data_IF_808989129071
#
_entry.id   IF_808989129071
#
_cell.length_a   1.000
_cell.length_b   1.000
_cell.length_c   1.000
_cell.angle_alpha   90.00
_cell.angle_beta   90.00
_cell.angle_gamma   90.00
#
_symmetry.space_group_name_H-M   'P 1'
#
loop_
_entity.id
_entity.type
_entity.pdbx_description
1 polymer ?
#
# COMPACT_ATOMS: atom_id res chain seq x y z
N UNK A 1 13.17 -27.07 -14.62
CA UNK A 1 11.84 -27.49 -14.05
C UNK A 1 12.03 -27.36 -12.74
N UNK A 2 12.73 -28.36 -12.10
CA UNK A 2 12.72 -28.84 -10.77
C UNK A 2 13.27 -27.44 -9.61
N UNK A 3 14.07 -26.47 -10.26
CA UNK A 3 14.42 -25.31 -9.86
C UNK A 3 12.98 -24.16 -9.74
N UNK A 4 12.21 -24.46 -10.53
CA UNK A 4 10.89 -23.53 -10.35
C UNK A 4 10.33 -23.82 -9.38
N UNK A 5 10.12 -24.96 -9.44
CA UNK A 5 8.76 -25.89 -8.60
C UNK A 5 9.52 -25.67 -6.80
N UNK A 6 10.88 -25.24 -6.91
CA UNK A 6 11.58 -25.29 -5.67
C UNK A 6 10.85 -24.05 -4.82
N UNK A 7 11.28 -23.04 -6.26
CA UNK A 7 11.26 -21.71 -5.82
C UNK A 7 9.50 -21.43 -4.93
N UNK A 8 8.60 -21.67 -6.10
CA UNK A 8 7.49 -21.43 -5.57
C UNK A 8 7.04 -21.99 -4.87
N UNK A 9 7.94 -23.49 -4.41
CA UNK A 9 7.18 -23.83 -2.79
C UNK A 9 7.76 -23.25 -1.96
N UNK A 10 8.56 -22.16 -1.90
CA UNK A 10 9.94 -21.44 -0.85
C UNK A 10 8.72 -19.70 -0.94
N UNK A 11 8.42 -19.56 -2.01
CA UNK A 11 7.48 -18.35 -2.11
C UNK A 11 6.55 -18.92 -0.88
N UNK A 12 5.60 -20.11 -1.59
CA UNK A 12 4.48 -20.42 -0.76
C UNK A 12 4.78 -20.56 1.13
N UNK A 13 5.23 -21.41 1.32
CA UNK A 13 5.90 -21.75 2.75
C UNK A 13 5.77 -20.36 2.99
N UNK A 14 6.73 -19.54 2.57
CA UNK A 14 7.26 -17.78 3.21
C UNK A 14 5.73 -16.99 3.17
N UNK A 15 5.09 -17.11 2.13
CA UNK A 15 4.38 -15.88 2.30
C UNK A 15 3.23 -16.46 2.74
N UNK A 16 2.54 -17.79 2.79
CA UNK A 16 1.23 -18.11 3.73
C UNK A 16 1.61 -18.12 5.44
N UNK A 17 2.89 -18.74 5.44
CA UNK A 17 3.04 -17.97 6.86
C UNK A 17 3.05 -16.56 7.29
N UNK A 18 3.50 -15.82 6.68
CA UNK A 18 3.31 -14.01 6.49
C UNK A 18 2.09 -13.72 6.64
N UNK A 19 0.81 -14.60 5.67
CA UNK A 19 -0.65 -13.70 5.72
C UNK A 19 -0.96 -14.35 6.91
N UNK A 20 -0.81 -15.99 7.53
CA UNK A 20 -1.27 -16.42 8.78
C UNK A 20 -0.68 -15.39 9.93
N UNK A 21 0.91 -14.94 10.13
CA UNK A 21 1.13 -14.12 11.54
C UNK A 21 0.39 -12.57 10.90
N UNK A 22 0.27 -12.37 9.91
CA UNK A 22 -0.81 -10.90 10.50
C UNK A 22 -2.26 -10.79 10.49
N UNK A 23 -2.72 -11.77 9.99
CA UNK A 23 -3.88 -11.94 10.62
C UNK A 23 -4.15 -12.57 11.97
N UNK A 24 -3.02 -13.11 12.87
CA UNK A 24 -2.33 -13.50 14.11
C UNK A 24 -3.48 -15.08 14.41
N UNK A 25 -3.03 -15.98 13.30
CA UNK A 25 -3.69 -17.48 13.32
C UNK A 25 -2.93 -18.22 13.35
N UNK A 26 -3.18 -19.24 14.26
CA UNK A 26 -2.56 -20.65 14.60
C UNK A 26 -2.63 -21.53 13.86
N UNK A 27 -1.99 -22.65 13.57
CA UNK A 27 -2.82 -23.35 12.65
C UNK A 27 -4.09 -24.17 12.65
N UNK A 28 -4.50 -24.32 14.06
CA UNK A 28 -5.57 -24.99 14.26
C UNK A 28 -6.63 -23.87 14.32
N UNK A 29 -6.37 -22.29 14.45
CA UNK A 29 -7.72 -21.27 14.37
C UNK A 29 -7.73 -20.87 12.89
N UNK A 30 -6.72 -21.21 12.15
CA UNK A 30 -6.91 -21.13 10.53
C UNK A 30 -7.65 -21.89 10.11
N UNK A 31 -7.74 -23.28 10.44
CA UNK A 31 -8.57 -24.52 9.51
C UNK A 31 -9.74 -24.05 10.08
N UNK A 32 -10.17 -23.78 11.44
CA UNK A 32 -11.51 -23.23 12.13
C UNK A 32 -12.12 -22.04 11.13
N UNK A 33 -11.03 -21.36 11.30
CA UNK A 33 -11.88 -19.78 9.80
C UNK A 33 -11.87 -19.87 8.94
N UNK A 34 -11.12 -20.75 8.32
CA UNK A 34 -11.33 -21.07 6.54
C UNK A 34 -13.38 -22.04 6.28
N UNK A 35 -12.92 -23.25 7.82
CA UNK A 35 -13.83 -23.68 7.68
C UNK A 35 -15.24 -23.29 7.63
N UNK A 36 -15.53 -22.16 8.66
CA UNK A 36 -16.44 -21.52 9.11
C UNK A 36 -16.50 -20.62 8.02
N UNK A 37 -16.12 -19.66 6.92
CA UNK A 37 -16.08 -19.17 5.92
C UNK A 37 -16.47 -19.78 4.67
N UNK A 38 -16.18 -21.38 4.23
CA UNK A 38 -16.45 -21.61 3.44
C UNK A 38 -16.96 -23.07 2.96
N UNK A 39 -17.39 -23.63 4.32
CA UNK A 39 -18.08 -24.82 5.11
C UNK A 39 -16.73 -26.59 4.31
N UNK A 40 -15.96 -25.99 4.51
CA UNK A 40 -14.43 -27.24 4.35
C UNK A 40 -14.59 -27.40 5.88
N UNK A 41 -13.89 -28.85 5.80
CA UNK A 41 -13.86 -29.98 6.76
C UNK A 41 -12.39 -29.68 6.96
N UNK A 42 -11.47 -28.95 7.01
CA UNK A 42 -9.84 -29.10 7.31
C UNK A 42 -9.33 -29.08 8.81
N UNK A 43 -8.65 -29.78 9.10
CA UNK A 43 -7.77 -29.88 10.51
C UNK A 43 -6.43 -29.11 10.66
N UNK A 44 -5.63 -29.13 11.72
CA UNK A 44 -4.73 -28.28 12.08
C UNK A 44 -3.56 -29.18 11.16
N UNK A 45 -3.71 -30.52 11.17
CA UNK A 45 -2.91 -30.88 9.81
C UNK A 45 -2.67 -30.79 8.89
N UNK A 46 -3.91 -30.52 8.16
CA UNK A 46 -3.81 -29.79 6.67
C UNK A 46 -3.17 -28.70 6.65
N UNK A 47 -3.70 -27.68 7.34
CA UNK A 47 -2.73 -26.24 7.48
C UNK A 47 -0.82 -26.73 7.80
N UNK A 48 -0.78 -27.61 8.56
CA UNK A 48 0.45 -27.80 8.90
C UNK A 48 0.97 -28.48 7.80
N UNK A 49 0.61 -29.17 6.97
CA UNK A 49 1.36 -29.95 5.65
C UNK A 49 1.52 -28.81 4.42
N UNK A 50 0.53 -27.49 4.59
CA UNK A 50 0.06 -26.65 3.36
C UNK A 50 1.76 -25.61 3.71
N UNK A 51 1.93 -25.20 4.95
CA UNK A 51 3.06 -25.05 5.53
C UNK A 51 4.02 -25.03 5.04
N UNK A 52 4.67 -26.30 5.07
CA UNK A 52 5.38 -27.41 4.84
C UNK A 52 5.31 -28.09 3.58
N UNK A 53 5.10 -27.58 2.48
CA UNK A 53 5.01 -27.54 0.94
C UNK A 53 6.45 -27.02 0.74
N UNK A 54 7.10 -28.33 -0.09
CA UNK A 54 8.39 -28.77 -0.88
C UNK A 54 9.17 -29.37 0.60
N UNK A 55 8.75 -29.68 1.55
CA UNK A 55 9.93 -30.24 2.26
C UNK A 55 9.63 -31.62 2.16
N UNK A 56 10.90 -32.40 2.27
CA UNK A 56 11.36 -34.33 1.91
C UNK A 56 10.76 -34.59 3.26
N UNK A 57 10.04 -35.52 2.86
CA UNK A 57 9.59 -36.49 3.94
C UNK A 57 9.90 -38.03 3.03
N UNK A 58 9.28 -39.11 4.14
CA UNK A 58 10.48 -40.82 3.48
C UNK A 58 9.92 -40.97 2.71
N UNK A 59 8.67 -40.56 2.09
CA UNK A 59 8.34 -41.51 0.71
C UNK A 59 8.04 -40.43 0.16
N UNK A 60 8.86 -39.39 -0.21
CA UNK A 60 8.78 -37.96 -1.59
C UNK A 60 9.10 -36.97 -0.47
N UNK A 61 8.50 -35.76 -1.37
CA UNK A 61 8.11 -34.32 -0.96
C UNK A 61 6.73 -34.10 -0.74
N UNK A 62 6.59 -33.07 0.34
CA UNK A 62 5.26 -32.48 0.75
C UNK A 62 4.58 -31.68 -0.53
N UNK A 63 3.69 -31.90 -1.54
CA UNK A 63 3.27 -31.18 -2.62
C UNK A 63 2.20 -30.11 -1.75
N UNK A 64 1.91 -29.23 -3.19
CA UNK A 64 0.97 -28.03 -2.86
C UNK A 64 -0.52 -28.93 -2.41
N UNK A 65 -1.30 -27.80 -1.51
CA UNK A 65 -2.57 -28.27 -1.43
C UNK A 65 -3.23 -28.55 -2.65
N UNK A 66 -4.70 -28.51 -2.73
CA UNK A 66 -5.23 -29.10 -4.49
C UNK A 66 -5.53 -27.66 -4.58
N UNK A 67 -5.79 -27.08 -6.10
CA UNK A 67 -5.60 -25.72 -6.58
C UNK A 67 -6.66 -25.43 -5.82
N UNK A 68 -8.47 -25.68 -5.31
CA UNK A 68 -9.48 -25.44 -4.84
C UNK A 68 -9.33 -25.03 -3.86
N UNK A 69 -8.70 -25.88 -2.65
CA UNK A 69 -7.64 -25.30 -1.39
C UNK A 69 -6.82 -23.79 -1.60
N UNK A 70 -6.13 -23.79 -2.90
CA UNK A 70 -5.12 -22.67 -2.87
C UNK A 70 -5.97 -21.22 -3.13
N UNK A 71 -7.02 -21.75 -3.89
CA UNK A 71 -8.31 -20.60 -4.42
C UNK A 71 -8.79 -20.16 -2.73
N UNK A 72 -9.33 -20.97 -2.09
CA UNK A 72 -10.20 -20.65 -0.79
C UNK A 72 -8.99 -19.98 0.00
N UNK A 73 -7.70 -20.14 0.28
CA UNK A 73 -6.60 -19.99 1.49
C UNK A 73 -6.52 -18.50 0.63
N UNK A 74 -6.22 -18.27 -0.84
CA UNK A 74 -6.22 -16.84 -1.30
C UNK A 74 -7.30 -15.99 -1.07
N UNK A 75 -8.45 -16.09 -1.39
CA UNK A 75 -9.63 -15.62 -1.48
C UNK A 75 -9.54 -15.13 0.35
N UNK A 76 -9.45 -16.18 1.02
CA UNK A 76 -9.75 -15.66 2.46
C UNK A 76 -8.72 -14.76 3.50
N UNK A 77 -7.39 -14.90 2.82
CA UNK A 77 -6.42 -13.94 3.10
C UNK A 77 -6.37 -12.65 1.88
N UNK A 78 -7.39 -12.49 1.38
CA UNK A 78 -7.53 -11.28 0.13
C UNK A 78 -6.57 -11.31 -0.69
N UNK A 79 -5.89 -12.26 -1.33
CA UNK A 79 -4.49 -12.17 -1.67
C UNK A 79 -5.02 -13.02 -3.41
N UNK A 80 -4.21 -12.75 -4.32
CA UNK A 80 -4.16 -14.02 -5.24
C UNK A 80 -3.07 -15.06 -5.21
N UNK A 81 -3.78 -16.44 -5.56
CA UNK A 81 -2.73 -17.31 -5.34
C UNK A 81 -1.58 -17.23 -6.52
N UNK A 82 -1.06 -16.10 -7.15
CA UNK A 82 0.09 -15.48 -7.49
C UNK A 82 1.14 -15.06 -6.71
N UNK A 83 0.39 -14.45 -5.81
CA UNK A 83 0.87 -14.00 -4.68
C UNK A 83 1.79 -15.02 -3.85
N UNK A 84 0.53 -16.01 -3.80
CA UNK A 84 1.15 -17.50 -2.86
C UNK A 84 2.19 -18.00 -3.24
N UNK A 85 2.29 -18.39 -4.71
CA UNK A 85 3.22 -19.00 -5.35
C UNK A 85 4.98 -18.28 -5.47
N UNK A 86 4.22 -16.68 -5.73
CA UNK A 86 5.50 -16.10 -6.25
C UNK A 86 5.59 -15.60 -7.54
N UNK A 87 4.43 -15.98 -8.15
CA UNK A 87 4.41 -15.10 -9.71
C UNK A 87 4.15 -13.91 -9.86
N UNK A 88 3.69 -13.26 -8.43
CA UNK A 88 3.60 -11.48 -8.39
C UNK A 88 4.34 -11.58 -6.97
N UNK A 89 5.22 -10.44 -6.99
CA UNK A 89 5.64 -9.67 -5.43
C UNK A 89 4.55 -8.79 -4.83
N UNK A 90 3.41 -8.40 -5.37
CA UNK A 90 2.46 -7.74 -4.79
C UNK A 90 1.00 -8.54 -4.48
N UNK A 91 0.39 -8.44 -3.56
CA UNK A 91 -1.03 -8.89 -3.10
C UNK A 91 -1.80 -9.36 -3.83
N UNK A 92 -2.12 -8.51 -5.67
CA UNK A 92 -2.76 -9.36 -6.65
C UNK A 92 -1.94 -8.43 -8.06
N UNK A 93 -2.03 -9.13 -8.98
CA UNK A 93 -1.82 -8.56 -10.17
C UNK A 93 -2.38 -7.54 -10.79
N UNK A 94 -3.42 -7.24 -10.20
CA UNK A 94 -4.41 -5.73 -10.09
C UNK A 94 -3.21 -4.83 -9.97
N UNK A 95 -2.68 -4.96 -8.53
CA UNK A 95 -2.04 -3.97 -7.72
C UNK A 95 -0.55 -4.17 -8.24
N UNK A 96 -0.07 -5.41 -8.91
CA UNK A 96 0.96 -5.42 -9.37
C UNK A 96 1.05 -4.05 -11.07
N UNK A 97 -0.13 -4.68 -11.80
CA UNK A 97 -0.39 -3.85 -12.91
C UNK A 97 -0.29 -2.24 -12.61
N UNK A 98 -0.95 -1.65 -11.71
CA UNK A 98 -1.47 -0.17 -11.24
C UNK A 98 0.30 0.22 -10.76
N UNK A 99 1.01 -0.60 -9.61
CA UNK A 99 2.26 0.23 -9.79
C UNK A 99 2.94 0.74 -10.84
N UNK A 100 2.92 -0.67 -11.84
CA UNK A 100 3.73 -0.29 -12.90
C UNK A 100 3.26 0.95 -13.75
N UNK A 101 2.03 0.49 -13.91
CA UNK A 101 1.52 2.20 -14.51
C UNK A 101 1.53 3.26 -14.38
N UNK A 102 1.63 3.36 -12.72
CA UNK A 102 2.00 4.54 -12.08
C UNK A 102 3.41 5.07 -11.61
N UNK A 103 4.08 3.81 -11.65
CA UNK A 103 5.49 3.94 -11.09
C UNK A 103 5.69 4.23 -9.52
N UNK A 104 4.06 3.64 -8.60
CA UNK A 104 4.09 3.99 -7.38
C UNK A 104 4.29 2.24 -6.48
N UNK A 105 4.58 2.17 -5.74
CA UNK A 105 5.30 0.87 -4.73
C UNK A 105 3.78 0.41 -4.42
N UNK A 106 3.54 -1.02 -3.90
CA UNK A 106 1.97 -1.61 -3.93
C UNK A 106 1.33 -0.57 -2.12
N UNK A 107 2.42 -0.52 -1.42
CA UNK A 107 1.52 0.46 0.05
C UNK A 107 1.34 1.74 -0.76
N UNK A 108 1.76 2.53 -1.42
CA UNK A 108 1.21 3.72 -1.83
C UNK A 108 -0.32 3.40 -3.12
N UNK A 109 -0.18 2.47 -3.67
CA UNK A 109 -1.88 2.09 -4.27
C UNK A 109 -2.32 1.29 -3.03
N UNK A 110 -2.36 0.91 -2.59
CA UNK A 110 -2.89 0.14 -1.40
C UNK A 110 -3.53 1.01 -0.55
N UNK A 111 -3.01 2.61 -0.19
CA UNK A 111 -3.09 3.55 0.80
C UNK A 111 -4.29 4.49 0.05
N UNK A 112 -4.46 4.59 -1.79
CA UNK A 112 -4.66 5.11 -2.34
C UNK A 112 -6.12 4.63 -2.38
N UNK A 113 -6.05 2.73 -2.62
CA UNK A 113 -7.75 2.13 -2.88
C UNK A 113 -8.13 1.81 -1.40
N UNK A 114 -7.51 2.18 -0.47
CA UNK A 114 -8.70 2.16 1.31
C UNK A 114 -9.02 3.39 0.82
N UNK A 115 -8.73 4.54 0.06
CA UNK A 115 -9.50 5.50 0.16
C UNK A 115 -10.79 5.92 -0.98
N UNK A 116 -10.59 5.20 -1.80
CA UNK A 116 -11.65 4.88 -3.49
C UNK A 116 -12.15 3.90 -3.04
N UNK A 117 -12.18 2.23 -3.12
CA UNK A 117 -12.77 1.31 -2.23
C UNK A 117 -13.89 1.14 -3.56
N UNK A 118 -13.66 1.12 -4.69
CA UNK A 118 -14.85 1.15 -5.44
C UNK A 118 -15.72 0.04 -5.63
N UNK A 119 -15.66 -0.99 -4.91
CA UNK A 119 -16.54 -2.23 -4.91
C UNK A 119 -17.75 -2.08 -3.71
N UNK A 120 -17.15 -0.82 -3.10
CA UNK A 120 -18.37 -0.26 -1.59
C UNK A 120 -18.93 0.54 -1.76
N UNK A 121 -20.23 0.53 -2.79
CA UNK A 121 -20.70 1.59 -3.06
C UNK A 121 -22.45 1.48 -2.05
N UNK A 122 -22.44 0.82 -0.82
CA UNK A 122 -23.26 0.45 0.08
C UNK A 122 -23.26 1.70 0.43
N UNK A 123 -22.79 2.82 1.15
CA UNK A 123 -22.08 3.95 1.77
C UNK A 123 -22.25 5.09 1.18
N UNK A 124 -22.95 5.79 1.40
CA UNK A 124 -22.89 7.38 0.70
C UNK A 124 -21.45 8.07 1.13
N UNK A 125 -21.37 7.58 2.52
CA UNK A 125 -19.43 8.52 2.60
C UNK A 125 -19.10 8.17 1.66
N UNK A 126 -18.81 6.73 1.15
CA UNK A 126 -17.45 6.50 0.44
C UNK A 126 -17.91 7.03 -0.91
N UNK A 127 -18.79 6.91 -1.78
CA UNK A 127 -18.74 7.66 -2.80
C UNK A 127 -18.52 9.42 -2.72
N UNK A 128 -18.96 10.17 -1.77
CA UNK A 128 -18.92 11.56 -1.13
C UNK A 128 -16.88 11.60 -1.21
N UNK A 129 -15.99 10.48 -0.82
CA UNK A 129 -14.61 10.19 -0.35
C UNK A 129 -14.31 10.46 -1.37
N UNK A 130 -14.78 9.60 -3.00
CA UNK A 130 -14.02 9.18 -4.04
C UNK A 130 -14.31 10.74 -5.05
N UNK A 131 -15.36 11.44 -4.73
CA UNK A 131 -16.05 12.33 -5.22
C UNK A 131 -14.52 14.09 -4.75
N UNK A 132 -14.41 13.89 -3.55
CA UNK A 132 -13.53 14.90 -3.05
C UNK A 132 -12.03 14.81 -3.42
N UNK A 133 -12.13 13.38 -3.00
CA UNK A 133 -10.11 12.62 -4.00
C UNK A 133 -9.88 12.86 -5.26
N UNK A 134 -11.23 12.90 -6.01
CA UNK A 134 -11.08 12.68 -7.52
C UNK A 134 -10.85 14.28 -7.93
N UNK A 135 -11.50 15.37 -7.23
CA UNK A 135 -11.75 16.53 -7.18
C UNK A 135 -10.13 17.30 -7.00
N UNK A 136 -9.31 16.64 -5.77
CA UNK A 136 -8.41 16.92 -5.56
C UNK A 136 -6.96 16.46 -6.17
N UNK A 137 -7.16 15.53 -6.94
CA UNK A 137 -5.98 15.38 -7.64
C UNK A 137 -6.26 15.96 -9.56
N UNK A 138 -7.73 15.82 -9.90
CA UNK A 138 -7.90 16.49 -10.61
C UNK A 138 -8.16 18.20 -11.33
N UNK A 139 -7.96 19.00 -9.80
CA UNK A 139 -7.28 20.37 -9.77
C UNK A 139 -6.07 20.94 -10.71
N UNK A 140 -6.49 22.39 -10.81
CA UNK A 140 -5.32 22.90 -11.46
C UNK A 140 -4.26 23.06 -10.33
N UNK A 141 -4.02 23.31 -9.24
CA UNK A 141 -3.36 23.29 -8.23
C UNK A 141 -2.68 22.63 -7.24
N UNK A 142 -3.33 21.25 -7.87
CA UNK A 142 -2.81 20.41 -7.10
C UNK A 142 -0.97 19.66 -7.72
N UNK A 143 -0.69 20.25 -9.31
CA UNK A 143 0.56 20.10 -9.62
C UNK A 143 0.90 20.62 -8.82
N UNK A 144 1.43 22.17 -8.68
CA UNK A 144 1.94 23.11 -7.99
C UNK A 144 2.09 22.92 -6.67
N UNK A 145 1.15 21.88 -5.76
CA UNK A 145 1.03 21.67 -4.64
C UNK A 145 2.27 20.62 -4.30
N UNK A 146 1.89 18.96 -5.36
CA UNK A 146 2.74 18.46 -5.50
C UNK A 146 4.39 18.75 -5.72
N UNK A 147 4.90 19.88 -6.95
CA UNK A 147 6.13 20.85 -7.16
C UNK A 147 6.55 21.23 -5.97
N UNK A 148 6.24 22.15 -4.51
CA UNK A 148 6.41 22.10 -3.76
C UNK A 148 7.01 21.26 -2.46
N UNK A 149 5.89 20.08 -2.06
CA UNK A 149 6.14 19.01 -1.84
C UNK A 149 7.45 18.17 -2.22
N UNK A 150 7.61 18.39 -3.49
CA UNK A 150 9.18 17.83 -4.35
C UNK A 150 10.04 18.71 -3.69
N UNK A 151 10.01 19.49 -3.71
CA UNK A 151 11.22 20.66 -3.40
C UNK A 151 11.50 20.40 -2.14
N UNK A 152 10.71 20.50 -0.98
CA UNK A 152 10.53 19.95 0.36
C UNK A 152 11.56 18.78 0.79
N UNK A 153 10.90 17.83 -0.05
CA UNK A 153 12.04 16.46 -0.26
C UNK A 153 13.43 16.80 -0.98
N UNK A 154 13.53 17.39 -2.08
CA UNK A 154 15.38 17.63 -2.27
C UNK A 154 15.77 18.55 -1.16
N UNK A 155 15.11 19.22 0.04
CA UNK A 155 15.93 20.05 0.91
C UNK A 155 16.19 19.14 1.71
N UNK A 156 15.79 18.14 2.00
CA UNK A 156 15.88 17.18 3.01
C UNK A 156 17.08 16.21 3.03
N UNK A 157 16.94 15.60 1.46
CA UNK A 157 18.29 15.02 0.84
C UNK A 157 19.89 15.39 0.38
N UNK A 158 19.60 16.76 0.00
CA UNK A 158 20.47 17.55 -0.29
C UNK A 158 21.70 17.18 0.54
N UNK A 159 21.78 17.61 1.66
CA UNK A 159 23.09 17.10 2.72
C UNK A 159 23.50 15.95 2.59
N UNK A 160 22.64 15.06 2.58
CA UNK A 160 23.41 13.70 2.48
C UNK A 160 23.74 13.07 1.21
N UNK A 161 23.31 13.82 0.14
CA UNK A 161 24.02 13.56 -1.18
C UNK A 161 25.30 14.45 -1.63
N UNK A 162 25.69 15.66 -0.61
CA UNK A 162 27.15 16.61 -0.85
C UNK A 162 27.56 15.67 0.02
N UNK A 163 29.11 14.82 -0.41
CA UNK A 163 29.75 14.37 0.32
C UNK A 163 31.30 15.91 0.55
N UNK A 164 30.33 16.73 1.41
CA UNK A 164 31.19 18.01 1.81
C UNK A 164 31.99 17.72 2.57
N UNK A 165 33.29 18.55 2.39
CA UNK A 165 34.04 18.57 2.81
C UNK A 165 34.36 20.31 3.45
N UNK A 166 34.55 20.51 4.86
CA UNK A 166 34.47 22.46 5.00
C UNK A 166 35.59 22.51 5.72
N UNK A 167 36.12 23.64 4.82
CA UNK A 167 37.11 23.82 5.54
C UNK A 167 37.78 24.40 6.52
N UNK A 168 37.02 25.26 7.17
CA UNK A 168 36.68 25.57 9.16
C UNK A 168 35.53 25.43 9.20
N UNK A 169 35.56 25.49 10.67
CA UNK A 169 33.86 25.68 11.96
C UNK A 169 32.66 26.57 10.95
N UNK A 170 33.06 28.10 10.68
CA UNK A 170 32.17 29.30 10.25
C UNK A 170 31.41 28.74 8.84
N UNK A 171 32.38 27.83 7.96
CA UNK A 171 31.76 27.30 6.97
C UNK A 171 30.54 26.61 7.05
N UNK A 172 30.75 25.32 7.95
CA UNK A 172 29.69 24.53 8.52
C UNK A 172 28.39 24.97 8.77
N UNK A 173 28.95 26.12 9.89
CA UNK A 173 27.80 26.65 10.67
C UNK A 173 27.29 27.45 9.23
N UNK A 174 27.69 28.20 8.36
CA UNK A 174 26.98 29.04 7.74
C UNK A 174 26.33 28.10 6.70
N UNK A 175 26.50 26.80 6.25
CA UNK A 175 26.22 25.92 4.88
C UNK A 175 25.05 25.44 6.35
N UNK A 176 24.96 24.80 7.39
CA UNK A 176 23.86 24.63 8.47
C UNK A 176 22.86 25.26 8.48
N UNK A 177 22.97 26.74 8.58
CA UNK A 177 21.85 28.18 8.40
C UNK A 177 21.39 28.35 7.25
N UNK A 178 21.94 27.86 6.24
CA UNK A 178 21.68 27.67 4.96
C UNK A 178 20.41 26.94 4.28
N UNK A 179 20.85 25.89 5.21
CA UNK A 179 19.92 24.53 5.29
C UNK A 179 18.69 24.88 5.64
N UNK A 180 18.68 25.23 7.03
CA UNK A 180 17.43 25.45 8.15
C UNK A 180 16.42 26.59 6.63
N UNK A 181 17.51 28.06 6.56
CA UNK A 181 16.52 28.66 6.12
C UNK A 181 15.97 28.09 4.86
N UNK A 182 16.58 27.30 3.98
CA UNK A 182 16.06 26.68 2.69
C UNK A 182 14.73 26.25 3.20
N UNK A 183 14.81 25.14 3.84
CA UNK A 183 13.65 24.07 4.89
C UNK A 183 12.91 25.31 5.58
N UNK A 184 12.81 26.22 6.36
CA UNK A 184 11.76 27.31 6.48
C UNK A 184 10.79 27.65 5.09
N UNK A 185 11.69 28.27 3.97
CA UNK A 185 11.21 28.47 2.69
C UNK A 185 10.22 27.35 1.94
N UNK A 186 10.96 26.40 1.96
CA UNK A 186 10.16 25.33 1.26
C UNK A 186 8.64 24.49 1.61
N UNK A 187 9.12 24.86 3.42
CA UNK A 187 7.71 24.69 3.96
C UNK A 187 6.82 25.79 4.02
N UNK A 188 7.07 26.75 4.01
CA UNK A 188 6.24 28.25 3.73
C UNK A 188 5.87 28.23 2.16
N UNK A 189 6.38 27.94 1.32
CA UNK A 189 6.05 27.79 0.13
C UNK A 189 4.62 26.15 -0.69
N UNK A 190 5.21 25.54 0.44
CA UNK A 190 3.99 24.16 0.43
C UNK A 190 3.00 24.52 1.28
N UNK A 191 3.06 25.59 1.79
CA UNK A 191 1.88 25.61 2.87
C UNK A 191 0.90 26.78 2.10
N UNK A 192 1.17 27.49 1.72
CA UNK A 192 0.48 28.84 0.44
C UNK A 192 0.09 27.65 -0.53
N UNK A 193 0.62 26.85 -1.05
CA UNK A 193 0.23 26.03 -2.42
C UNK A 193 -0.64 24.84 -1.90
N UNK A 194 -0.45 24.38 -0.58
CA UNK A 194 -1.96 24.09 0.08
C UNK A 194 -3.35 24.85 -0.29
N UNK A 195 -2.86 26.04 0.58
CA UNK A 195 -4.15 26.66 1.18
C UNK A 195 -4.65 27.57 -0.39
N UNK A 196 -3.81 27.44 -1.29
CA UNK A 196 -4.06 28.16 -2.74
C UNK A 196 -5.26 26.85 -3.07
N UNK A 197 -4.54 25.28 -3.20
CA UNK A 197 -5.40 24.63 -3.57
C UNK A 197 -6.63 24.21 -3.03
N UNK A 198 -6.83 24.66 -1.46
CA UNK A 198 -7.90 24.40 -0.95
C UNK A 198 -8.91 25.11 -1.59
N UNK A 199 -8.72 26.17 -1.73
CA UNK A 199 -9.42 27.67 -1.83
C UNK A 199 -10.35 27.12 -3.70
N UNK A 200 -9.43 26.71 -4.15
CA UNK A 200 -9.67 26.18 -5.70
C UNK A 200 -11.07 25.28 -5.45
N UNK A 201 -10.51 24.35 -4.74
CA UNK A 201 -11.48 23.14 -4.20
C UNK A 201 -13.19 23.63 -3.76
N UNK A 202 -12.68 24.75 -2.46
CA UNK A 202 -13.96 25.10 -2.15
C UNK A 202 -14.14 26.67 -1.68
N UNK A 203 -14.15 27.86 -2.82
CA UNK A 203 -14.20 28.47 -3.27
C UNK A 203 -15.31 28.98 -1.95
N UNK A 204 -15.24 30.14 -1.23
CA UNK A 204 -16.02 30.97 0.05
C UNK A 204 -17.71 30.31 -0.18
N UNK A 205 -17.98 30.34 0.98
CA UNK A 205 -19.73 29.78 0.58
C UNK A 205 -20.53 30.12 -0.24
N UNK A 206 -21.73 29.18 -0.62
CA UNK A 206 -22.91 29.39 -1.36
C UNK A 206 -23.41 30.32 -0.42
N UNK A 207 -23.73 31.49 -1.01
CA UNK A 207 -25.01 31.88 -1.21
C UNK A 207 -26.72 31.23 -0.43
N UNK A 208 -26.65 30.85 0.81
CA UNK A 208 -28.59 30.51 0.78
C UNK A 208 -29.10 31.83 0.44
N UNK A 209 -29.96 31.49 -0.34
CA UNK A 209 -31.19 32.49 -0.91
C UNK A 209 -32.29 30.98 0.06
N UNK A 210 -32.59 32.20 1.30
CA UNK A 210 -33.34 31.94 2.32
C UNK A 210 -34.42 32.34 2.15
N UNK A 211 -34.90 32.19 0.94
CA UNK A 211 -36.63 32.37 0.76
C UNK A 211 -37.50 32.10 2.13
N UNK A 212 -37.37 32.65 2.84
CA UNK A 212 -38.11 32.75 4.30
C UNK A 212 -39.65 33.02 3.77
N UNK A 213 -40.51 32.44 3.79
CA UNK A 213 -42.08 32.36 2.94
C UNK A 213 -42.73 33.36 3.93
N UNK A 214 -43.42 34.25 3.83
CA UNK A 214 -44.17 35.30 4.78
C UNK A 214 -45.67 34.33 4.93
#
# INVERSE_FOLDING_TARGET
>A
MNDLLKEKAMSWKVRLKKCMDTGRYTQASFAEALNNKYGTSYGQKDVSRWMNTGAKIKNGEVGFPKYDTMILISDFFSVDVGYLTGETDEISFSVEKACSYMGLNGGAIKAIREITQPENDATYMRKDMRESFNKFFSAEGFHNFFERLHDLQLTSILPNQENRVFDNLDSAIDYIRGLEYKGKIARYELNEALVLLVNELYPNPPQLDLNVKD
#
